data_IF_914007184595
#
_entry.id   IF_914007184595
#
_cell.length_a   1.000
_cell.length_b   1.000
_cell.length_c   1.000
_cell.angle_alpha   90.00
_cell.angle_beta   90.00
_cell.angle_gamma   90.00
#
_symmetry.space_group_name_H-M   'P 1'
#
loop_
_entity.id
_entity.type
_entity.pdbx_description
1 polymer ?
#
# COMPACT_ATOMS: atom_id res chain seq x y z
N UNK A 1 -19.17 -48.32 31.12
CA UNK A 1 -18.16 -48.38 30.52
C UNK A 1 -17.62 -46.86 30.68
N UNK A 2 -16.31 -46.60 31.64
CA UNK A 2 -15.60 -45.65 31.87
C UNK A 2 -14.39 -45.62 30.77
N UNK A 3 -14.83 -44.46 29.87
CA UNK A 3 -13.59 -43.67 29.32
C UNK A 3 -12.82 -42.80 30.11
N UNK A 4 -11.41 -43.73 29.89
CA UNK A 4 -10.53 -42.82 30.52
C UNK A 4 -9.86 -41.60 29.36
N UNK A 5 -9.72 -40.65 29.86
CA UNK A 5 -8.92 -40.04 28.66
C UNK A 5 -7.19 -39.90 29.25
N UNK A 6 -6.56 -40.50 28.78
CA UNK A 6 -5.21 -40.69 28.55
C UNK A 6 -4.09 -39.26 28.27
N UNK A 7 -4.12 -38.37 29.38
CA UNK A 7 -3.15 -37.07 29.20
C UNK A 7 -1.96 -37.33 28.80
N UNK A 8 -1.59 -37.32 27.84
CA UNK A 8 0.01 -37.41 27.12
C UNK A 8 0.43 -36.13 27.76
N UNK A 9 1.03 -36.37 28.35
CA UNK A 9 2.18 -34.93 29.08
C UNK A 9 3.37 -35.36 28.53
N UNK A 10 3.49 -34.57 27.14
CA UNK A 10 4.60 -33.02 26.63
C UNK A 10 5.70 -33.17 27.64
N UNK A 11 7.03 -33.71 27.94
CA UNK A 11 7.91 -33.50 28.28
C UNK A 11 8.63 -32.68 27.41
N UNK A 12 8.82 -31.43 27.25
CA UNK A 12 9.82 -30.60 26.89
C UNK A 12 10.60 -31.00 27.83
N UNK A 13 12.33 -31.52 27.16
CA UNK A 13 13.41 -31.53 28.26
C UNK A 13 14.39 -30.53 27.66
N UNK A 14 14.21 -29.61 28.17
CA UNK A 14 15.15 -28.31 27.53
C UNK A 14 16.62 -28.62 28.13
N UNK A 15 17.33 -28.92 27.25
CA UNK A 15 19.20 -29.25 27.25
C UNK A 15 19.48 -28.13 27.55
N UNK A 16 20.59 -27.74 28.86
CA UNK A 16 21.25 -26.98 29.16
C UNK A 16 22.41 -27.08 28.46
N UNK A 17 23.16 -26.77 27.69
CA UNK A 17 24.50 -26.63 27.29
C UNK A 17 25.42 -25.69 27.71
N UNK A 18 26.35 -26.14 28.73
CA UNK A 18 27.20 -25.01 29.68
C UNK A 18 28.32 -25.12 28.33
N UNK A 19 28.33 -23.30 27.89
CA UNK A 19 29.80 -22.99 27.08
C UNK A 19 30.31 -21.75 27.35
N UNK A 20 31.28 -21.77 27.75
CA UNK A 20 31.61 -20.24 28.96
C UNK A 20 32.32 -19.75 27.60
N UNK A 21 31.25 -18.78 26.70
CA UNK A 21 31.41 -17.24 26.09
C UNK A 21 33.08 -16.52 26.38
N UNK A 22 34.14 -16.54 26.07
CA UNK A 22 35.23 -15.76 26.36
C UNK A 22 35.51 -14.64 25.07
N UNK A 23 35.61 -13.55 25.19
CA UNK A 23 35.02 -12.18 24.40
C UNK A 23 36.07 -12.43 23.10
N UNK A 24 36.20 -13.64 22.84
CA UNK A 24 37.18 -13.71 21.57
C UNK A 24 37.31 -14.83 20.07
N UNK A 25 35.70 -15.92 20.98
CA UNK A 25 35.42 -16.72 19.67
C UNK A 25 33.69 -16.73 19.45
N UNK A 26 33.42 -16.52 18.13
CA UNK A 26 32.18 -16.67 18.00
C UNK A 26 32.06 -18.03 17.83
N UNK A 27 31.14 -18.30 18.48
CA UNK A 27 30.25 -19.60 19.21
C UNK A 27 29.45 -20.16 18.13
N UNK A 28 29.98 -21.47 17.62
CA UNK A 28 29.41 -22.15 16.42
C UNK A 28 28.14 -22.80 17.61
N UNK A 29 26.95 -22.89 17.08
CA UNK A 29 25.72 -23.37 17.78
C UNK A 29 25.21 -24.59 17.18
N UNK A 30 25.44 -24.69 15.95
CA UNK A 30 25.07 -25.75 15.15
C UNK A 30 25.26 -27.44 15.75
N UNK A 31 26.02 -27.77 16.73
CA UNK A 31 26.13 -28.79 17.54
C UNK A 31 24.67 -28.79 18.68
N UNK A 32 24.44 -28.47 18.65
CA UNK A 32 23.66 -28.39 20.10
C UNK A 32 21.92 -29.13 19.81
N UNK A 33 21.67 -29.91 20.03
CA UNK A 33 20.33 -30.66 19.70
C UNK A 33 18.99 -30.65 20.76
N UNK A 34 18.35 -29.78 20.71
CA UNK A 34 17.14 -29.81 21.22
C UNK A 34 16.40 -28.39 20.63
N UNK A 35 14.83 -28.79 20.14
CA UNK A 35 13.90 -27.41 20.04
C UNK A 35 13.75 -26.39 20.97
N UNK A 36 14.57 -26.43 21.69
CA UNK A 36 14.57 -25.01 22.89
C UNK A 36 16.03 -25.50 23.65
N UNK A 37 17.20 -24.26 22.50
CA UNK A 37 18.44 -24.47 23.25
C UNK A 37 18.84 -23.07 23.67
N UNK A 38 19.03 -22.67 24.84
CA UNK A 38 19.68 -21.73 25.96
C UNK A 38 21.25 -21.72 26.33
N UNK A 39 21.71 -20.64 26.09
CA UNK A 39 23.25 -20.56 25.87
C UNK A 39 23.23 -19.55 27.06
N UNK A 40 24.19 -19.25 27.96
CA UNK A 40 24.44 -18.38 28.64
C UNK A 40 25.52 -17.22 28.19
N UNK A 41 25.03 -15.99 28.47
CA UNK A 41 26.43 -14.53 27.73
C UNK A 41 26.69 -13.96 28.90
N UNK A 42 27.88 -12.83 28.32
CA UNK A 42 27.47 -11.85 29.56
C UNK A 42 28.76 -10.59 28.55
N UNK A 43 27.63 -9.51 28.02
CA UNK A 43 28.44 -8.10 27.73
C UNK A 43 29.89 -8.11 28.74
N UNK A 44 30.50 -7.58 28.54
CA UNK A 44 31.72 -7.01 28.91
C UNK A 44 32.76 -5.63 28.11
N UNK A 45 31.79 -4.79 27.86
CA UNK A 45 32.29 -3.51 27.19
C UNK A 45 32.55 -3.79 25.60
N UNK A 46 31.75 -5.22 25.32
CA UNK A 46 32.28 -5.32 23.94
C UNK A 46 31.08 -6.38 23.39
N UNK A 47 30.35 -6.46 22.07
CA UNK A 47 29.11 -7.74 21.87
C UNK A 47 29.95 -8.63 22.02
N UNK A 48 28.78 -9.98 22.28
CA UNK A 48 28.82 -11.72 22.49
C UNK A 48 28.42 -11.92 20.59
N UNK A 49 28.65 -12.96 19.62
CA UNK A 49 28.87 -12.90 18.73
C UNK A 49 28.39 -14.79 18.63
N UNK A 50 27.50 -15.26 18.12
CA UNK A 50 26.96 -16.63 17.94
C UNK A 50 26.82 -16.78 16.58
N UNK A 51 26.78 -17.88 16.12
CA UNK A 51 26.47 -18.73 15.20
C UNK A 51 25.94 -19.54 14.90
N UNK A 52 24.84 -19.58 13.94
CA UNK A 52 23.44 -20.91 13.85
C UNK A 52 23.42 -20.50 12.36
N UNK A 53 23.21 -22.22 11.53
CA UNK A 53 22.62 -21.98 10.89
C UNK A 53 20.44 -22.62 11.19
N UNK A 54 19.82 -21.29 10.94
CA UNK A 54 18.47 -21.26 10.99
C UNK A 54 18.18 -22.79 9.94
N UNK A 55 17.49 -23.76 10.34
CA UNK A 55 16.99 -24.94 9.37
C UNK A 55 16.33 -24.40 8.17
N UNK A 56 16.47 -24.96 6.96
CA UNK A 56 15.39 -24.63 5.56
C UNK A 56 14.00 -25.00 6.31
N UNK A 57 13.04 -24.14 5.92
CA UNK A 57 11.57 -24.03 6.31
C UNK A 57 11.17 -24.17 7.80
N UNK A 58 12.07 -23.23 8.32
CA UNK A 58 11.11 -22.99 9.50
C UNK A 58 11.66 -21.82 10.64
N UNK A 59 11.30 -21.64 11.42
CA UNK A 59 11.56 -19.76 12.00
C UNK A 59 12.20 -19.97 13.36
N UNK A 60 13.15 -19.44 13.35
CA UNK A 60 14.07 -19.57 14.53
C UNK A 60 14.18 -18.04 15.66
N UNK A 61 13.12 -17.93 16.14
CA UNK A 61 12.75 -17.42 17.87
C UNK A 61 14.10 -17.27 18.50
N UNK A 62 14.58 -16.39 18.22
CA UNK A 62 15.48 -15.54 19.42
C UNK A 62 15.50 -14.74 20.12
N UNK A 63 15.55 -15.25 21.42
CA UNK A 63 15.52 -14.19 22.65
C UNK A 63 16.91 -13.77 23.44
N UNK A 64 17.15 -12.86 23.76
CA UNK A 64 17.98 -12.57 24.91
C UNK A 64 17.65 -11.93 26.11
N UNK A 65 17.33 -13.03 27.06
CA UNK A 65 16.94 -12.95 28.59
C UNK A 65 17.86 -12.26 29.31
N UNK A 66 17.46 -10.87 29.92
CA UNK A 66 18.19 -10.79 30.58
C UNK A 66 18.80 -10.49 32.06
N UNK A 67 19.41 -11.02 32.46
CA UNK A 67 19.86 -11.94 33.96
C UNK A 67 20.49 -11.17 34.94
N UNK A 68 20.68 -9.62 35.00
CA UNK A 68 21.24 -8.79 35.72
C UNK A 68 20.53 -7.54 34.99
N UNK A 69 21.41 -6.52 35.07
CA UNK A 69 20.93 -4.95 35.23
C UNK A 69 21.18 -4.53 33.96
N UNK A 70 21.52 -5.67 32.81
CA UNK A 70 21.67 -5.72 31.12
C UNK A 70 20.47 -5.19 30.56
N UNK A 71 20.56 -4.20 29.43
CA UNK A 71 19.41 -3.75 28.91
C UNK A 71 20.16 -4.04 27.21
N UNK A 72 19.58 -5.37 26.72
CA UNK A 72 20.21 -6.24 25.59
C UNK A 72 19.39 -5.36 24.52
N UNK A 73 20.56 -5.30 23.15
CA UNK A 73 20.14 -5.31 21.56
C UNK A 73 20.57 -6.67 21.15
N UNK A 74 19.96 -6.74 20.30
CA UNK A 74 20.04 -7.92 19.56
C UNK A 74 20.16 -7.82 17.82
N UNK A 75 21.58 -7.84 17.37
CA UNK A 75 21.66 -7.51 15.64
C UNK A 75 21.81 -8.97 15.22
N UNK A 76 21.06 -9.57 14.05
CA UNK A 76 21.13 -10.85 13.16
C UNK A 76 21.68 -10.02 12.18
N UNK A 77 22.70 -10.55 11.75
CA UNK A 77 22.94 -10.20 10.30
C UNK A 77 23.57 -11.79 8.99
N UNK A 78 23.14 -11.77 8.14
CA UNK A 78 23.27 -12.85 6.95
C UNK A 78 24.53 -13.16 6.93
N UNK A 79 25.49 -14.34 7.31
CA UNK A 79 27.00 -14.67 7.60
C UNK A 79 27.12 -15.05 6.22
N UNK A 80 26.63 -15.07 5.34
CA UNK A 80 26.89 -14.94 3.71
C UNK A 80 26.90 -13.81 3.01
N UNK A 81 26.73 -13.01 3.38
CA UNK A 81 26.33 -11.30 2.61
C UNK A 81 26.87 -10.04 3.83
N UNK A 82 26.78 -10.54 4.85
CA UNK A 82 27.23 -9.45 5.89
C UNK A 82 26.21 -8.28 6.14
N UNK A 83 24.72 -8.11 6.11
CA UNK A 83 23.97 -7.35 5.43
C UNK A 83 22.86 -7.76 6.99
N UNK A 84 22.91 -6.24 7.84
CA UNK A 84 21.90 -6.96 8.96
C UNK A 84 20.13 -7.21 8.45
N UNK A 85 19.65 -7.86 8.82
CA UNK A 85 18.70 -8.70 8.74
C UNK A 85 17.66 -8.59 9.21
N UNK A 86 17.65 -8.31 11.00
CA UNK A 86 16.96 -7.53 11.38
C UNK A 86 18.06 -7.26 13.29
N UNK A 87 17.38 -6.73 14.21
CA UNK A 87 17.42 -5.92 15.21
C UNK A 87 16.52 -5.48 16.10
N UNK A 88 16.65 -5.61 17.23
CA UNK A 88 15.73 -5.72 18.21
C UNK A 88 16.22 -5.62 19.52
N UNK A 89 15.58 -4.22 20.48
CA UNK A 89 16.26 -4.21 21.98
C UNK A 89 14.86 -4.37 22.89
N UNK A 90 13.78 -4.32 22.81
CA UNK A 90 12.56 -4.81 24.04
C UNK A 90 11.63 -5.68 23.77
N UNK A 91 11.61 -6.07 22.44
CA UNK A 91 10.07 -6.82 22.06
C UNK A 91 10.28 -8.17 22.85
N UNK A 92 11.43 -8.52 23.47
CA UNK A 92 11.04 -9.80 24.40
C UNK A 92 9.85 -9.75 25.62
N UNK A 93 10.01 -9.03 26.23
CA UNK A 93 9.05 -8.37 27.20
C UNK A 93 9.97 -8.04 28.21
N UNK A 94 9.19 -7.04 29.03
CA UNK A 94 9.86 -6.03 29.78
C UNK A 94 11.47 -5.22 29.05
N UNK A 95 12.59 -5.72 29.39
CA UNK A 95 13.82 -4.76 28.61
C UNK A 95 14.21 -5.97 27.75
N UNK A 96 13.88 -7.17 27.66
CA UNK A 96 14.21 -8.00 26.85
C UNK A 96 14.08 -8.20 25.43
N UNK A 97 15.07 -8.56 24.47
CA UNK A 97 15.09 -8.78 23.31
C UNK A 97 14.50 -10.15 22.20
N UNK A 98 13.79 -9.68 21.38
CA UNK A 98 13.34 -10.59 20.63
C UNK A 98 13.35 -10.81 18.95
N UNK A 99 13.92 -11.35 17.78
CA UNK A 99 13.84 -11.45 16.71
C UNK A 99 13.66 -12.83 16.40
N UNK A 100 13.03 -12.57 15.22
CA UNK A 100 12.45 -14.22 14.55
C UNK A 100 12.52 -14.39 13.19
N UNK A 101 13.66 -15.17 12.59
CA UNK A 101 14.46 -15.48 11.33
C UNK A 101 13.89 -16.67 10.43
N UNK A 102 13.26 -16.32 9.47
CA UNK A 102 13.24 -17.32 8.16
C UNK A 102 14.48 -18.27 8.29
N UNK A 103 14.58 -19.43 7.82
CA UNK A 103 15.77 -20.18 7.28
C UNK A 103 15.68 -20.76 6.19
N UNK A 104 14.51 -19.97 5.33
CA UNK A 104 14.09 -20.61 3.66
C UNK A 104 14.65 -21.76 3.41
N UNK A 105 16.40 -21.44 2.77
CA UNK A 105 16.86 -22.86 2.10
C UNK A 105 17.89 -23.71 3.08
N UNK A 106 18.00 -23.08 4.28
CA UNK A 106 19.24 -23.51 5.58
C UNK A 106 19.95 -21.69 5.23
N UNK A 107 19.49 -21.15 5.98
CA UNK A 107 20.17 -19.52 6.60
C UNK A 107 21.09 -19.80 7.78
N UNK A 108 22.49 -19.70 7.19
CA UNK A 108 23.54 -19.53 8.29
C UNK A 108 23.43 -17.61 8.48
N UNK A 109 23.17 -17.63 10.33
CA UNK A 109 23.29 -16.35 10.25
C UNK A 109 24.23 -15.95 11.46
N UNK A 110 24.86 -14.72 11.96
CA UNK A 110 25.17 -14.56 12.93
C UNK A 110 24.54 -12.99 13.92
N UNK A 111 24.44 -13.68 15.45
CA UNK A 111 23.93 -13.16 16.27
C UNK A 111 24.62 -12.09 17.31
N UNK A 112 24.54 -10.65 16.93
CA UNK A 112 25.08 -10.19 17.80
C UNK A 112 25.01 -9.55 18.98
N UNK A 113 24.75 -9.81 20.39
CA UNK A 113 24.20 -9.40 21.84
C UNK A 113 25.25 -8.08 22.25
N UNK A 114 24.60 -6.94 22.65
CA UNK A 114 25.49 -6.41 22.71
C UNK A 114 24.25 -5.30 23.95
N UNK A 115 24.81 -4.60 24.93
CA UNK A 115 24.39 -3.77 25.37
C UNK A 115 23.39 -2.51 24.76
N UNK A 116 22.58 -2.00 24.95
CA UNK A 116 21.92 -0.70 24.38
C UNK A 116 22.28 0.17 24.81
N UNK A 117 23.34 0.03 25.63
CA UNK A 117 23.65 1.36 26.04
C UNK A 117 25.31 1.59 25.49
N UNK A 118 25.35 0.78 24.98
CA UNK A 118 27.11 0.80 23.98
C UNK A 118 27.53 1.99 23.08
N UNK A 119 26.39 2.61 22.52
CA UNK A 119 26.02 3.90 22.05
C UNK A 119 26.53 4.99 22.91
N UNK A 120 26.31 5.32 24.04
CA UNK A 120 26.77 6.59 24.58
C UNK A 120 27.27 6.58 26.09
N UNK A 121 27.96 5.43 25.90
CA UNK A 121 29.19 5.24 26.86
C UNK A 121 29.94 5.92 26.80
N UNK A 122 30.63 6.84 27.73
CA UNK A 122 31.60 7.73 28.09
C UNK A 122 33.20 6.82 27.75
N UNK A 123 34.34 7.46 27.77
CA UNK A 123 35.57 6.72 27.47
C UNK A 123 36.00 6.51 29.36
N UNK A 124 35.96 5.23 29.66
CA UNK A 124 36.49 4.81 30.97
C UNK A 124 35.02 4.48 31.79
N UNK A 125 33.96 4.20 31.07
CA UNK A 125 32.92 3.58 31.51
C UNK A 125 32.69 2.32 31.08
N UNK A 126 31.97 1.58 31.99
CA UNK A 126 31.77 0.28 31.54
C UNK A 126 30.26 -0.24 31.68
N UNK A 127 30.11 -0.70 30.35
CA UNK A 127 28.87 -1.65 30.20
C UNK A 127 28.36 -2.81 30.22
N UNK A 128 27.41 -3.42 29.73
CA UNK A 128 27.28 -4.48 30.38
C UNK A 128 26.72 -5.46 31.10
N UNK A 129 26.38 -7.04 31.28
CA UNK A 129 25.93 -7.73 31.87
C UNK A 129 25.58 -9.28 31.23
N UNK A 130 24.99 -9.97 32.18
CA UNK A 130 24.61 -11.31 32.08
C UNK A 130 22.90 -11.46 31.09
N UNK A 131 23.08 -12.53 30.52
CA UNK A 131 21.96 -12.91 29.49
C UNK A 131 21.60 -14.28 29.62
N UNK A 132 20.71 -14.97 28.87
CA UNK A 132 20.72 -16.04 29.00
C UNK A 132 19.86 -15.78 27.33
N UNK A 133 20.77 -16.18 26.17
CA UNK A 133 20.38 -16.15 24.37
C UNK A 133 19.65 -17.80 24.62
N UNK A 134 17.97 -17.41 23.81
CA UNK A 134 17.58 -18.90 24.02
C UNK A 134 16.54 -18.65 22.69
N UNK A 135 17.37 -19.77 21.90
CA UNK A 135 16.84 -20.39 20.40
C UNK A 135 16.03 -21.48 20.43
N UNK A 136 14.50 -21.29 19.92
CA UNK A 136 13.37 -21.51 19.85
C UNK A 136 13.34 -21.92 18.04
N UNK A 137 13.33 -23.36 17.73
CA UNK A 137 13.40 -23.51 16.35
C UNK A 137 11.78 -24.07 16.31
N UNK A 138 10.71 -23.75 15.33
CA UNK A 138 9.33 -24.35 14.95
C UNK A 138 9.74 -24.27 13.42
N UNK A 139 8.65 -25.36 12.83
CA UNK A 139 8.61 -26.12 11.43
C UNK A 139 7.54 -24.23 10.86
N UNK A 140 8.29 -24.40 9.90
CA UNK A 140 7.81 -23.67 9.11
C UNK A 140 6.72 -23.84 7.88
N UNK A 141 5.79 -23.53 7.37
CA UNK A 141 5.04 -24.71 5.69
C UNK A 141 4.88 -23.29 5.55
N UNK A 142 5.35 -23.05 4.54
CA UNK A 142 4.87 -21.95 3.64
C UNK A 142 3.93 -22.00 3.08
N UNK A 143 2.85 -20.33 3.15
CA UNK A 143 1.38 -20.97 3.36
C UNK A 143 1.29 -21.15 1.25
N UNK A 144 0.10 -22.05 1.35
CA UNK A 144 -0.15 -22.15 -0.61
C UNK A 144 -0.72 -20.99 -1.01
N UNK A 145 0.19 -20.01 -1.89
CA UNK A 145 -0.11 -19.06 -3.03
C UNK A 145 -0.33 -19.74 -4.25
N UNK A 146 -0.96 -18.95 -5.11
CA UNK A 146 -1.38 -18.78 -6.35
C UNK A 146 -0.85 -18.12 -6.83
N UNK A 147 0.15 -18.02 -8.11
CA UNK A 147 0.61 -17.37 -9.01
C UNK A 147 -0.33 -16.30 -9.46
N UNK A 148 -0.43 -14.98 -9.86
CA UNK A 148 -1.34 -14.12 -10.47
C UNK A 148 -0.25 -13.04 -11.64
N UNK A 149 -1.42 -12.32 -12.39
CA UNK A 149 -0.61 -11.39 -13.51
C UNK A 149 -1.48 -10.23 -13.53
N UNK A 150 -0.80 -8.84 -13.91
CA UNK A 150 -2.13 -8.11 -14.77
C UNK A 150 -2.88 -8.59 -15.45
N UNK A 151 -4.43 -8.41 -15.64
CA UNK A 151 -5.49 -8.99 -16.36
C UNK A 151 -6.48 -10.37 -15.04
N UNK A 152 -5.46 -10.70 -14.27
CA UNK A 152 -6.07 -12.06 -13.62
C UNK A 152 -7.41 -11.88 -13.46
N UNK A 153 -8.36 -12.72 -13.17
CA UNK A 153 -9.57 -12.91 -12.70
C UNK A 153 -9.72 -14.32 -11.98
N UNK A 154 -9.92 -14.53 -10.33
CA UNK A 154 -9.53 -15.49 -10.11
C UNK A 154 -10.68 -15.70 -8.81
N UNK A 155 -12.04 -16.78 -8.52
CA UNK A 155 -12.72 -17.00 -7.57
C UNK A 155 -12.24 -17.86 -6.42
N UNK A 156 -12.99 -17.77 -5.39
CA UNK A 156 -12.81 -18.60 -4.62
C UNK A 156 -14.49 -18.10 -3.11
N UNK A 157 -14.02 -18.58 -2.18
CA UNK A 157 -15.19 -18.62 -1.28
C UNK A 157 -14.21 -18.62 0.19
N UNK A 158 -14.50 -17.90 0.85
CA UNK A 158 -13.48 -17.60 1.89
C UNK A 158 -14.45 -18.62 3.51
N UNK A 159 -13.50 -19.24 3.95
CA UNK A 159 -13.84 -20.12 5.11
C UNK A 159 -13.07 -19.92 6.70
N UNK A 160 -12.41 -18.54 6.60
CA UNK A 160 -11.61 -18.05 7.41
C UNK A 160 -10.01 -17.48 7.30
N UNK A 161 -9.62 -18.64 6.31
CA UNK A 161 -8.31 -18.48 5.88
C UNK A 161 -7.96 -17.34 5.65
N UNK A 162 -6.90 -16.66 5.35
CA UNK A 162 -6.68 -15.84 3.92
C UNK A 162 -6.41 -16.58 2.53
N UNK A 163 -6.77 -16.30 0.95
CA UNK A 163 -6.41 -16.79 0.22
C UNK A 163 -5.09 -15.96 -0.15
N UNK A 164 -3.74 -16.57 -0.80
CA UNK A 164 -3.16 -15.62 -1.39
C UNK A 164 -1.97 -15.99 -2.48
N UNK A 165 -2.07 -14.96 -2.96
CA UNK A 165 -1.43 -14.92 -4.10
C UNK A 165 -0.50 -14.17 -4.42
N UNK A 166 0.56 -14.66 -5.11
CA UNK A 166 1.50 -14.10 -5.66
C UNK A 166 1.92 -12.98 -7.14
N UNK A 167 2.18 -12.08 -7.08
CA UNK A 167 2.42 -11.29 -8.11
C UNK A 167 3.73 -10.82 -8.27
N UNK A 168 4.51 -10.72 -9.31
CA UNK A 168 5.98 -9.98 -9.65
C UNK A 168 5.79 -8.75 -10.57
N UNK A 169 6.92 -8.00 -9.69
CA UNK A 169 6.48 -6.02 -10.02
C UNK A 169 7.74 -5.77 -10.29
N UNK A 170 8.06 -4.81 -10.85
CA UNK A 170 9.12 -4.20 -11.11
C UNK A 170 9.03 -3.09 -10.16
N UNK A 171 10.38 -2.22 -10.18
CA UNK A 171 10.65 -0.52 -9.33
C UNK A 171 9.79 0.25 -10.99
N UNK A 172 8.50 1.07 -10.11
CA UNK A 172 7.78 2.36 -10.94
C UNK A 172 6.03 0.78 -11.76
N UNK A 173 6.20 0.06 -11.64
CA UNK A 173 4.71 -0.75 -11.85
C UNK A 173 3.85 -0.40 -10.87
N UNK A 174 2.69 0.36 -11.45
CA UNK A 174 1.68 0.20 -10.70
C UNK A 174 0.35 -1.10 -10.86
N UNK A 175 -0.57 -1.17 -9.76
CA UNK A 175 -1.24 -2.13 -9.67
C UNK A 175 -2.77 -1.46 -9.19
N UNK A 176 -3.62 -2.21 -9.22
CA UNK A 176 -4.60 -2.02 -9.44
C UNK A 176 -5.98 -3.92 -9.25
N UNK A 177 -5.95 -4.18 -7.68
CA UNK A 177 -6.33 -5.01 -7.24
C UNK A 177 -7.75 -4.83 -6.75
N UNK A 178 -8.64 -5.56 -7.19
CA UNK A 178 -10.20 -5.21 -6.43
C UNK A 178 -10.93 -6.77 -6.02
N UNK A 179 -10.72 -7.18 -4.85
CA UNK A 179 -11.51 -7.81 -3.98
C UNK A 179 -13.30 -7.47 -4.07
N UNK A 180 -14.30 -8.52 -5.00
CA UNK A 180 -15.27 -8.31 -4.96
C UNK A 180 -16.09 -9.17 -4.45
N UNK A 181 -17.52 -8.78 -3.84
CA UNK A 181 -18.34 -9.82 -2.80
C UNK A 181 -18.66 -10.07 -4.01
N UNK A 182 -19.63 -11.56 -3.88
CA UNK A 182 -20.48 -12.21 -4.74
C UNK A 182 -21.65 -12.29 -3.69
N UNK A 183 -21.73 -11.68 -2.79
CA UNK A 183 -22.89 -12.21 -1.94
C UNK A 183 -22.84 -11.65 -0.29
N UNK A 184 -22.94 -12.38 0.50
CA UNK A 184 -23.17 -11.57 1.76
C UNK A 184 -21.24 -10.83 2.63
N UNK A 185 -20.05 -11.83 1.62
CA UNK A 185 -18.35 -11.19 2.14
C UNK A 185 -18.30 -9.84 2.44
N UNK A 186 -17.46 -9.70 2.86
CA UNK A 186 -16.95 -8.37 3.53
C UNK A 186 -15.86 -8.30 3.42
N UNK A 187 -15.41 -7.94 1.69
CA UNK A 187 -13.77 -8.27 1.70
C UNK A 187 -12.62 -7.45 2.26
N UNK A 188 -12.10 -7.47 2.23
CA UNK A 188 -10.73 -7.53 2.88
C UNK A 188 -9.02 -7.75 1.84
N UNK A 189 -8.58 -6.75 1.28
CA UNK A 189 -7.29 -7.21 0.79
C UNK A 189 -6.16 -6.46 1.73
N UNK A 190 -4.90 -7.68 1.78
CA UNK A 190 -3.79 -6.59 1.80
C UNK A 190 -2.68 -6.99 0.42
N UNK A 191 -1.41 -6.02 0.68
CA UNK A 191 -0.87 -6.06 -0.15
C UNK A 191 0.70 -6.02 0.59
N UNK A 192 1.33 -7.10 0.91
CA UNK A 192 2.27 -7.62 1.62
C UNK A 192 3.47 -7.33 0.41
N UNK A 193 4.99 -6.88 1.11
CA UNK A 193 6.31 -7.05 1.03
C UNK A 193 6.92 -8.52 0.58
N UNK A 194 7.86 -8.62 0.25
CA UNK A 194 9.15 -10.38 0.26
C UNK A 194 8.98 -10.49 1.54
N UNK A 195 8.92 -9.89 3.01
CA UNK A 195 9.22 -10.35 4.06
C UNK A 195 7.51 -10.70 5.20
N UNK A 196 6.53 -10.65 4.10
CA UNK A 196 5.55 -10.45 4.74
C UNK A 196 4.63 -9.18 5.54
N UNK A 197 5.38 -8.16 5.21
CA UNK A 197 5.05 -7.00 6.30
C UNK A 197 3.36 -6.06 4.97
N UNK A 198 2.62 -5.56 5.90
CA UNK A 198 1.71 -5.04 4.95
C UNK A 198 1.77 -3.60 4.12
N UNK A 199 1.97 -3.34 3.10
CA UNK A 199 2.40 -2.17 2.56
C UNK A 199 1.47 -1.13 2.13
N UNK A 200 -0.01 -2.09 1.49
CA UNK A 200 -1.00 -1.39 1.37
C UNK A 200 -2.04 -2.31 2.23
N UNK A 201 -3.41 -2.03 2.61
CA UNK A 201 -4.35 -2.70 2.61
C UNK A 201 -5.64 -1.97 2.43
N UNK A 202 -6.93 -2.81 2.23
CA UNK A 202 -8.44 -1.57 1.75
C UNK A 202 -9.22 -2.76 2.37
N UNK A 203 -10.16 -2.21 2.88
CA UNK A 203 -11.99 -2.99 2.79
C UNK A 203 -13.16 -2.42 1.61
N UNK A 204 -13.18 -1.32 2.35
CA UNK A 204 -14.18 -0.35 1.30
C UNK A 204 -13.67 0.50 0.24
N UNK A 205 -12.46 0.65 -0.18
CA UNK A 205 -12.24 2.09 -1.10
C UNK A 205 -12.69 1.43 -2.90
N UNK A 206 -13.11 0.06 -3.19
CA UNK A 206 -14.25 -0.29 -4.35
C UNK A 206 -15.68 0.70 -4.12
N UNK A 207 -16.58 -0.07 -5.24
CA UNK A 207 -17.67 -0.08 -5.08
C UNK A 207 -18.60 -0.63 -4.28
N UNK A 208 -19.45 -0.01 -3.10
CA UNK A 208 -19.99 -0.28 -2.35
C UNK A 208 -19.03 -0.71 -0.87
N UNK A 209 -19.46 -2.08 -0.74
CA UNK A 209 -18.06 -2.48 0.18
C UNK A 209 -17.05 -3.32 -0.35
N UNK A 210 -16.98 -3.33 -1.28
CA UNK A 210 -15.26 -3.88 -2.77
C UNK A 210 -14.36 -3.22 -1.61
N UNK A 211 -13.23 -4.00 -1.75
CA UNK A 211 -11.71 -3.84 -1.46
C UNK A 211 -11.48 -3.45 -2.75
N UNK A 212 -10.31 -2.06 -2.98
CA UNK A 212 -9.58 -1.62 -3.69
C UNK A 212 -8.26 -0.69 -3.60
N UNK A 213 -7.26 -2.02 -3.69
CA UNK A 213 -5.86 -1.31 -3.69
C UNK A 213 -5.26 -1.06 -4.79
N UNK A 214 -5.16 0.69 -4.88
CA UNK A 214 -3.96 1.06 -5.79
C UNK A 214 -2.77 1.26 -5.36
N UNK A 215 -1.57 0.95 -6.00
CA UNK A 215 -0.44 0.36 -5.43
C UNK A 215 0.97 0.99 -6.56
N UNK A 216 2.04 1.94 -6.24
CA UNK A 216 2.99 1.93 -6.92
C UNK A 216 4.17 1.34 -6.15
N UNK A 217 5.19 0.34 -6.67
CA UNK A 217 6.15 -0.26 -6.30
C UNK A 217 7.15 0.16 -6.24
N UNK A 218 8.63 1.03 -4.92
CA UNK A 218 9.28 1.54 -5.39
C UNK A 218 10.71 0.13 -6.08
N UNK A 219 10.19 -0.90 -5.73
CA UNK A 219 11.49 -2.27 -5.79
C UNK A 219 10.91 -3.04 -6.29
N UNK A 220 12.00 -3.95 -6.95
CA UNK A 220 11.16 -4.89 -7.90
C UNK A 220 11.29 -6.19 -7.27
N UNK A 221 10.36 -6.91 -7.36
CA UNK A 221 10.14 -8.47 -6.07
C UNK A 221 8.67 -8.83 -6.28
N UNK A 222 8.71 -9.95 -5.45
CA UNK A 222 7.09 -10.94 -5.33
C UNK A 222 6.69 -10.56 -4.57
N UNK A 223 5.91 -9.87 -4.53
CA UNK A 223 4.86 -9.31 -3.79
C UNK A 223 3.67 -10.53 -3.33
N UNK A 224 2.68 -10.54 -2.34
CA UNK A 224 1.61 -11.27 -2.00
C UNK A 224 0.73 -10.64 -1.78
N UNK A 225 -0.48 -10.87 -2.78
CA UNK A 225 -1.77 -10.15 -2.20
C UNK A 225 -2.66 -11.30 -1.18
N UNK A 226 -3.18 -11.12 0.25
CA UNK A 226 -3.56 -11.95 0.81
C UNK A 226 -5.37 -10.89 0.69
N UNK A 227 -5.51 -12.42 0.33
CA UNK A 227 -7.31 -12.15 0.17
C UNK A 227 -7.94 -12.70 1.37
N UNK A 228 -8.99 -11.79 2.09
CA UNK A 228 -9.63 -12.66 2.96
C UNK A 228 -11.36 -11.52 3.70
N UNK A 229 -11.68 -12.09 4.49
CA UNK A 229 -13.41 -11.40 4.59
C UNK A 229 -12.61 -10.19 5.99
N UNK A 230 -12.74 -9.15 6.01
CA UNK A 230 -13.09 -8.20 7.12
C UNK A 230 -13.48 -8.87 8.72
N UNK A 231 -12.89 -9.45 9.60
CA UNK A 231 -12.82 -9.81 10.59
C UNK A 231 -13.54 -11.06 10.58
N UNK A 232 -14.62 -11.72 10.91
CA UNK A 232 -15.16 -13.44 10.98
C UNK A 232 -15.67 -13.17 9.22
N UNK A 233 -15.88 -12.15 8.96
CA UNK A 233 -16.55 -12.18 7.60
C UNK A 233 -16.31 -13.45 6.49
N UNK A 234 -17.21 -14.12 5.82
CA UNK A 234 -16.97 -15.39 4.89
C UNK A 234 -18.07 -15.00 3.88
N UNK A 235 -17.42 -15.85 2.95
CA UNK A 235 -18.50 -15.76 1.66
C UNK A 235 -17.83 -16.07 0.16
N UNK A 236 -18.31 -15.72 -1.30
CA UNK A 236 -18.12 -16.07 -2.29
C UNK A 236 -17.40 -14.81 -2.85
N UNK A 237 -16.02 -15.01 -3.73
CA UNK A 237 -15.50 -13.67 -4.18
C UNK A 237 -15.02 -13.90 -5.10
N UNK A 238 -14.80 -12.69 -5.90
CA UNK A 238 -13.96 -12.50 -7.25
C UNK A 238 -12.92 -11.61 -6.97
N UNK A 239 -11.51 -12.06 -7.46
CA UNK A 239 -10.40 -11.30 -7.07
C UNK A 239 -10.39 -10.72 -8.59
N UNK A 240 -9.58 -9.52 -9.13
CA UNK A 240 -9.02 -8.79 -10.16
C UNK A 240 -8.17 -8.35 -10.17
N UNK A 241 -7.36 -8.38 -10.62
CA UNK A 241 -6.07 -7.71 -11.31
C UNK A 241 -6.15 -6.71 -12.23
N UNK A 242 -6.43 -5.41 -12.54
CA UNK A 242 -6.25 -4.44 -13.35
C UNK A 242 -5.52 -4.71 -14.95
N UNK A 243 -6.02 -4.97 -15.80
CA UNK A 243 -4.93 -4.74 -17.33
C UNK A 243 -3.54 -3.85 -16.90
N UNK A 244 -1.96 -4.23 -17.04
CA UNK A 244 -1.10 -3.38 -16.61
C UNK A 244 -1.45 -2.01 -17.79
N UNK A 245 -1.20 -0.65 -16.87
CA UNK A 245 -1.60 0.62 -17.64
C UNK A 245 -0.37 1.35 -17.52
N UNK A 246 0.40 1.91 -18.32
CA UNK A 246 1.08 2.98 -18.21
C UNK A 246 0.58 4.38 -17.16
N UNK A 247 1.18 4.07 -15.84
CA UNK A 247 1.24 5.25 -15.16
C UNK A 247 1.33 6.80 -15.68
N UNK A 248 0.07 6.89 -16.41
CA UNK A 248 0.15 8.54 -16.90
C UNK A 248 0.51 9.60 -16.21
N UNK A 249 1.91 9.75 -16.15
CA UNK A 249 2.72 11.29 -15.57
C UNK A 249 1.73 12.31 -15.92
N UNK A 250 1.05 13.09 -14.56
CA UNK A 250 -0.03 13.42 -14.70
C UNK A 250 0.56 14.75 -13.67
N UNK A 251 1.03 16.18 -14.54
CA UNK A 251 1.29 16.99 -14.30
C UNK A 251 0.01 17.72 -13.04
N UNK A 252 0.46 18.59 -11.94
CA UNK A 252 -0.61 19.37 -11.88
C UNK A 252 -1.24 20.47 -12.12
N UNK A 253 -0.56 21.04 -13.63
CA UNK A 253 -1.05 21.68 -14.29
C UNK A 253 -0.81 21.09 -16.02
N UNK A 254 -1.77 20.82 -16.55
CA UNK A 254 -1.93 20.36 -18.25
C UNK A 254 -2.45 21.62 -19.00
N UNK A 255 -1.99 20.87 -20.43
CA UNK A 255 -2.32 22.36 -21.65
C UNK A 255 -3.32 21.64 -22.60
N UNK A 256 -4.62 22.41 -22.66
CA UNK A 256 -5.37 21.36 -23.50
C UNK A 256 -5.81 22.96 -24.69
N UNK A 257 -6.01 22.02 -25.77
CA UNK A 257 -6.49 22.90 -26.89
C UNK A 257 -7.96 22.65 -27.29
N UNK A 258 -8.79 23.82 -28.38
CA UNK A 258 -9.88 23.58 -28.57
C UNK A 258 -10.10 22.12 -29.83
N UNK A 259 -10.87 21.28 -29.77
CA UNK A 259 -11.01 20.07 -30.71
C UNK A 259 -9.62 19.21 -30.04
N UNK A 260 -9.10 19.32 -29.05
CA UNK A 260 -7.96 18.38 -28.50
C UNK A 260 -8.46 17.64 -27.40
N UNK A 261 -8.71 16.24 -27.55
CA UNK A 261 -9.61 15.67 -25.87
C UNK A 261 -8.04 15.78 -25.16
N UNK A 262 -8.61 15.62 -23.89
CA UNK A 262 -7.45 15.17 -23.25
C UNK A 262 -8.20 13.76 -21.80
N UNK A 263 -7.22 13.36 -21.46
CA UNK A 263 -7.60 12.25 -20.57
C UNK A 263 -6.84 12.21 -18.73
N UNK A 264 -7.43 11.81 -18.24
CA UNK A 264 -6.76 11.50 -16.53
C UNK A 264 -7.33 10.88 -16.03
N UNK A 265 -7.09 10.70 -14.52
CA UNK A 265 -7.69 9.32 -13.84
C UNK A 265 -7.54 10.57 -12.62
N UNK A 266 -8.20 10.32 -11.64
CA UNK A 266 -8.50 11.18 -9.84
C UNK A 266 -8.85 10.19 -9.12
N UNK A 267 -8.08 10.45 -8.20
CA UNK A 267 -8.44 9.40 -6.88
C UNK A 267 -9.52 10.38 -6.17
N UNK A 268 -10.41 10.08 -5.00
CA UNK A 268 -11.12 10.73 -4.21
C UNK A 268 -10.05 10.86 -2.88
N UNK A 269 -10.56 12.35 -2.96
CA UNK A 269 -9.72 12.98 -2.09
C UNK A 269 -9.34 12.44 -0.60
N UNK A 270 -10.19 11.66 -0.17
CA UNK A 270 -10.06 10.51 1.03
C UNK A 270 -9.05 9.44 1.07
N UNK A 271 -9.16 8.85 0.29
CA UNK A 271 -7.82 8.17 -0.24
C UNK A 271 -6.50 8.26 0.17
N UNK A 272 -5.84 7.75 0.48
CA UNK A 272 -3.95 7.73 1.68
C UNK A 272 -3.24 7.12 0.81
N UNK A 273 -1.71 7.67 0.31
CA UNK A 273 -0.85 6.70 0.05
C UNK A 273 -1.44 6.83 -1.52
N UNK A 274 -2.48 6.99 -2.18
CA UNK A 274 -2.61 6.95 -3.97
C UNK A 274 -1.59 8.12 -4.49
N UNK A 275 -1.01 7.62 -5.66
CA UNK A 275 -0.32 8.32 -6.68
C UNK A 275 -1.11 9.29 -7.42
N UNK A 276 -2.58 8.91 -7.48
CA UNK A 276 -3.50 9.83 -8.32
C UNK A 276 -4.12 11.27 -7.61
N UNK A 277 -3.98 12.05 -8.18
CA UNK A 277 -4.40 13.69 -7.99
C UNK A 277 -5.88 13.74 -7.55
N UNK A 278 -5.99 14.29 -6.38
CA UNK A 278 -7.64 14.22 -6.38
C UNK A 278 -8.13 15.70 -7.66
N UNK A 279 -7.31 16.14 -7.63
CA UNK A 279 -7.97 17.20 -8.88
C UNK A 279 -6.80 17.69 -9.74
N UNK A 280 -6.69 18.11 -11.27
CA UNK A 280 -5.86 18.78 -12.15
C UNK A 280 -6.43 19.97 -12.69
N UNK A 281 -5.38 20.72 -12.73
CA UNK A 281 -5.95 21.80 -13.66
C UNK A 281 -5.49 22.02 -14.69
N UNK A 282 -6.25 22.71 -15.84
CA UNK A 282 -6.05 22.80 -17.38
C UNK A 282 -5.91 24.47 -17.72
N UNK A 283 -5.14 24.89 -18.67
CA UNK A 283 -4.98 25.97 -19.19
C UNK A 283 -4.94 25.94 -20.83
N UNK A 284 -5.36 26.68 -21.16
CA UNK A 284 -5.38 26.88 -22.73
C UNK A 284 -4.05 26.99 -22.83
N UNK A 285 -4.07 26.05 -24.58
CA UNK A 285 -3.28 26.40 -25.23
C UNK A 285 -2.87 27.76 -26.06
N UNK A 286 -1.86 28.08 -26.86
CA UNK A 286 -1.68 29.13 -27.17
C UNK A 286 -2.17 29.79 -28.54
N UNK A 287 -2.69 28.47 -28.88
CA UNK A 287 -3.46 27.79 -30.48
C UNK A 287 -4.76 28.31 -29.83
N UNK A 288 -5.70 27.80 -28.60
CA UNK A 288 -6.50 27.78 -28.05
C UNK A 288 -6.83 29.22 -28.16
N UNK A 289 -6.10 30.67 -27.51
CA UNK A 289 -6.15 31.31 -26.94
C UNK A 289 -6.35 32.18 -28.22
N UNK A 290 -4.93 31.77 -29.05
CA UNK A 290 -5.28 32.79 -30.26
C UNK A 290 -6.80 32.45 -31.42
N UNK A 291 -7.59 31.13 -31.33
CA UNK A 291 -8.37 31.08 -32.12
C UNK A 291 -9.83 31.78 -30.80
N UNK A 292 -9.73 31.85 -29.57
CA UNK A 292 -10.69 32.74 -29.12
C UNK A 292 -10.55 34.19 -28.74
N UNK A 293 -9.71 34.43 -29.35
CA UNK A 293 -9.36 36.08 -29.83
C UNK A 293 -9.62 36.48 -31.32
N UNK A 294 -9.68 35.13 -32.17
CA UNK A 294 -10.53 35.49 -33.48
C UNK A 294 -11.63 35.56 -34.02
N UNK A 295 -12.19 34.24 -33.00
CA UNK A 295 -13.87 34.13 -33.02
C UNK A 295 -14.59 34.71 -32.46
N UNK A 296 -15.56 34.73 -32.30
CA UNK A 296 -16.49 34.89 -31.16
C UNK A 296 -16.32 34.69 -29.65
N UNK A 297 -15.58 33.95 -29.10
CA UNK A 297 -15.14 33.22 -27.86
C UNK A 297 -15.66 32.72 -27.29
N UNK A 298 -16.98 32.20 -27.97
CA UNK A 298 -17.63 31.09 -27.27
C UNK A 298 -17.29 29.54 -27.94
N UNK A 299 -16.65 28.49 -26.56
CA UNK A 299 -16.66 27.36 -25.76
C UNK A 299 -17.59 26.65 -25.13
N UNK A 300 -18.02 25.53 -25.43
CA UNK A 300 -18.07 24.22 -24.49
C UNK A 300 -17.16 23.46 -24.15
N UNK A 301 -17.38 23.48 -22.21
CA UNK A 301 -16.12 22.59 -22.21
C UNK A 301 -16.88 21.50 -21.52
N UNK A 302 -16.27 20.48 -21.67
CA UNK A 302 -16.96 18.79 -21.50
C UNK A 302 -16.50 18.43 -20.82
N UNK A 303 -16.64 17.48 -19.41
CA UNK A 303 -15.75 16.47 -19.13
C UNK A 303 -16.86 15.54 -18.50
N UNK A 304 -16.09 14.23 -18.99
CA UNK A 304 -17.43 13.12 -18.87
C UNK A 304 -16.40 11.68 -18.41
N UNK A 305 -16.58 11.21 -17.53
CA UNK A 305 -16.41 9.82 -17.00
C UNK A 305 -16.44 9.08 -18.59
N UNK A 306 -14.82 8.12 -18.73
CA UNK A 306 -14.34 7.42 -19.86
C UNK A 306 -15.30 6.45 -19.43
N UNK A 307 -16.47 6.13 -20.46
CA UNK A 307 -17.52 4.72 -20.70
C UNK A 307 -16.27 3.27 -21.46
N UNK A 308 -16.31 2.55 -20.56
CA UNK A 308 -15.56 1.70 -20.30
C UNK A 308 -15.22 1.36 -19.11
N UNK A 309 -15.11 1.79 -18.43
CA UNK A 309 -14.20 1.89 -17.06
C UNK A 309 -15.28 0.74 -16.48
N UNK A 310 -13.84 -0.22 -16.25
CA UNK A 310 -14.10 -1.79 -15.74
C UNK A 310 -15.01 -1.49 -13.97
N UNK A 311 -16.10 -1.61 -14.01
CA UNK A 311 -16.71 -1.33 -12.53
C UNK A 311 -16.12 -1.65 -11.37
N UNK A 312 -15.49 -2.83 -11.60
CA UNK A 312 -14.68 -3.93 -10.56
C UNK A 312 -13.84 -3.03 -9.90
N UNK A 313 -13.13 -1.87 -11.06
CA UNK A 313 -11.93 -1.29 -10.32
C UNK A 313 -12.05 0.44 -10.34
N UNK A 314 -13.18 0.80 -10.15
CA UNK A 314 -13.84 2.22 -10.21
C UNK A 314 -13.96 2.37 -11.85
N UNK A 315 -15.48 3.27 -11.81
CA UNK A 315 -15.61 3.80 -12.93
C UNK A 315 -16.53 5.08 -12.71
N UNK A 316 -16.88 5.35 -11.25
CA UNK A 316 -18.42 6.36 -11.44
C UNK A 316 -17.71 7.64 -10.93
N UNK A 317 -16.79 8.12 -11.26
CA UNK A 317 -16.30 9.97 -11.40
C UNK A 317 -17.44 10.21 -11.94
N UNK A 318 -18.19 11.31 -11.07
CA UNK A 318 -19.32 11.95 -10.88
C UNK A 318 -18.19 13.15 -11.34
N UNK A 319 -18.47 13.32 -13.16
CA UNK A 319 -17.32 14.61 -13.40
C UNK A 319 -18.18 15.91 -12.72
N UNK A 320 -16.61 16.82 -12.41
CA UNK A 320 -16.68 18.11 -11.75
C UNK A 320 -16.04 19.17 -12.41
N UNK A 321 -16.66 20.40 -13.09
CA UNK A 321 -15.67 21.04 -13.65
C UNK A 321 -15.80 22.22 -12.71
N UNK A 322 -14.74 22.99 -12.81
CA UNK A 322 -14.82 24.52 -12.15
C UNK A 322 -14.01 25.62 -13.26
N UNK A 323 -14.50 26.48 -13.95
CA UNK A 323 -13.88 27.54 -14.35
C UNK A 323 -12.97 28.79 -13.72
N UNK A 324 -12.70 29.17 -13.44
CA UNK A 324 -11.61 30.26 -12.76
C UNK A 324 -10.61 30.69 -13.06
N UNK A 325 -9.93 31.37 -12.11
CA UNK A 325 -8.90 32.17 -12.44
C UNK A 325 -7.69 31.90 -11.59
N UNK A 326 -6.14 31.77 -11.87
CA UNK A 326 -5.10 31.68 -10.53
C UNK A 326 -5.19 33.00 -10.76
N UNK A 327 -4.94 32.87 -9.27
CA UNK A 327 -5.11 34.73 -8.51
C UNK A 327 -3.68 34.43 -7.56
N UNK A 328 -2.98 35.28 -6.97
CA UNK A 328 -1.99 35.34 -5.61
C UNK A 328 -2.39 35.05 -4.28
N UNK A 329 -3.84 34.94 -4.47
CA UNK A 329 -4.35 34.44 -3.14
C UNK A 329 -4.96 32.53 -3.60
N UNK A 330 -4.60 31.94 -4.55
CA UNK A 330 -5.06 31.06 -5.20
C UNK A 330 -6.03 30.75 -6.18
N UNK A 331 -7.02 30.06 -6.58
CA UNK A 331 -7.80 29.81 -7.83
C UNK A 331 -8.93 30.24 -7.26
N UNK A 332 -9.76 31.31 -8.01
CA UNK A 332 -10.86 32.09 -7.26
C UNK A 332 -12.01 31.60 -8.64
N UNK A 333 -12.68 30.50 -8.13
CA UNK A 333 -13.71 29.99 -9.02
C UNK A 333 -15.01 30.99 -9.82
N UNK A 334 -15.18 30.69 -10.75
CA UNK A 334 -16.20 31.96 -11.05
C UNK A 334 -17.37 31.05 -11.84
N UNK A 335 -17.40 29.38 -12.43
CA UNK A 335 -18.47 28.68 -12.76
C UNK A 335 -18.22 27.12 -12.60
N UNK A 336 -19.33 26.75 -12.38
CA UNK A 336 -19.01 25.07 -11.82
C UNK A 336 -20.14 24.48 -12.73
N UNK A 337 -19.80 23.37 -12.88
CA UNK A 337 -20.96 22.31 -13.24
C UNK A 337 -20.31 20.78 -13.45
N UNK A 338 -21.69 19.97 -12.66
CA UNK A 338 -21.45 18.51 -12.92
C UNK A 338 -22.34 17.64 -13.78
N UNK A 339 -23.44 18.08 -13.98
CA UNK A 339 -24.67 17.58 -14.14
C UNK A 339 -25.14 18.13 -16.01
N UNK A 340 -24.61 18.99 -15.95
CA UNK A 340 -25.10 19.53 -17.38
C UNK A 340 -25.21 19.16 -18.85
N UNK A 341 -24.88 17.92 -19.36
CA UNK A 341 -24.68 17.36 -19.86
C UNK A 341 -26.55 16.81 -20.11
N UNK A 342 -26.97 16.18 -19.09
CA UNK A 342 -27.86 15.45 -19.04
C UNK A 342 -27.60 14.03 -18.78
N UNK A 343 -26.47 13.69 -18.05
CA UNK A 343 -26.24 12.89 -16.91
C UNK A 343 -25.44 13.18 -15.79
N UNK A 344 -24.93 12.23 -15.43
CA UNK A 344 -23.70 12.57 -14.57
C UNK A 344 -22.80 13.70 -15.25
N UNK A 345 -22.89 13.54 -16.72
CA UNK A 345 -21.31 14.03 -16.96
C UNK A 345 -21.14 15.99 -16.98
N UNK A 346 -20.02 16.58 -16.82
CA UNK A 346 -20.46 18.03 -16.84
C UNK A 346 -20.24 18.46 -18.17
N UNK A 347 -21.33 19.92 -18.69
CA UNK A 347 -21.03 20.46 -19.34
C UNK A 347 -21.33 22.19 -19.05
N UNK A 348 -20.23 22.86 -19.60
CA UNK A 348 -20.11 24.17 -18.76
C UNK A 348 -19.68 24.87 -20.42
N UNK A 349 -20.78 25.39 -20.88
CA UNK A 349 -20.80 26.65 -21.92
C UNK A 349 -20.86 27.77 -21.48
N UNK A 350 -19.28 28.11 -22.33
CA UNK A 350 -18.98 29.59 -22.24
C UNK A 350 -18.83 30.82 -23.10
N UNK A 351 -18.81 31.78 -22.87
CA UNK A 351 -18.55 33.17 -23.80
C UNK A 351 -17.12 33.83 -22.75
N UNK A 352 -15.82 33.51 -23.61
CA UNK A 352 -14.47 33.84 -23.40
C UNK A 352 -13.95 35.14 -24.36
N UNK A 353 -15.11 35.04 -25.48
CA UNK A 353 -14.61 36.72 -26.20
C UNK A 353 -14.93 37.60 -25.04
N UNK A 354 -15.68 37.62 -24.24
CA UNK A 354 -15.74 38.65 -22.58
C UNK A 354 -14.36 39.28 -22.24
N UNK A 355 -13.47 37.82 -22.38
CA UNK A 355 -11.87 38.04 -21.62
C UNK A 355 -11.22 38.81 -22.75
N UNK A 356 -11.06 38.03 -24.26
CA UNK A 356 -10.38 37.86 -25.24
C UNK A 356 -9.74 38.74 -25.02
N UNK A 357 -9.84 40.61 -24.73
CA UNK A 357 -9.39 41.40 -24.86
C UNK A 357 -8.12 41.91 -23.98
N UNK A 358 -8.88 41.37 -22.49
CA UNK A 358 -8.45 41.53 -21.68
C UNK A 358 -6.36 41.02 -21.49
N UNK A 359 -5.21 41.81 -21.16
CA UNK A 359 -3.99 41.49 -20.84
C UNK A 359 -4.22 40.77 -20.09
N UNK A 360 -3.37 39.26 -20.28
CA UNK A 360 -3.20 38.45 -19.34
C UNK A 360 -4.74 37.17 -18.67
N UNK A 361 -5.82 37.54 -19.02
CA UNK A 361 -7.00 37.07 -18.48
C UNK A 361 -7.07 35.82 -18.94
N UNK A 362 -6.44 35.99 -20.05
CA UNK A 362 -6.86 34.13 -20.34
C UNK A 362 -5.41 33.68 -20.37
N UNK A 363 -4.25 33.54 -19.85
CA UNK A 363 -3.36 32.94 -19.25
C UNK A 363 -3.81 33.03 -17.73
N UNK A 364 -4.26 33.47 -16.62
CA UNK A 364 -4.79 33.46 -15.57
C UNK A 364 -5.90 32.53 -15.84
N UNK A 365 -6.74 31.95 -16.99
CA UNK A 365 -7.88 31.20 -16.78
C UNK A 365 -7.61 29.76 -16.40
N UNK A 366 -7.70 29.11 -16.03
CA UNK A 366 -7.40 27.69 -15.11
C UNK A 366 -9.31 26.98 -15.38
N UNK A 367 -9.07 25.06 -15.83
CA UNK A 367 -9.81 24.38 -15.98
C UNK A 367 -9.88 23.66 -14.62
N UNK A 368 -10.55 23.48 -13.26
CA UNK A 368 -10.53 22.38 -12.65
C UNK A 368 -11.37 21.54 -12.76
N UNK A 369 -10.44 20.03 -13.10
CA UNK A 369 -11.29 18.76 -12.84
C UNK A 369 -11.17 18.24 -11.71
N UNK A 370 -12.41 17.55 -11.15
CA UNK A 370 -12.17 16.79 -10.25
C UNK A 370 -13.72 16.21 -10.44
N UNK A 371 -13.46 14.73 -8.95
CA UNK A 371 -15.06 14.07 -9.02
C UNK A 371 -16.14 14.62 -8.03
N UNK A 372 -17.19 15.48 -8.28
CA UNK A 372 -17.98 15.19 -7.32
C UNK A 372 -17.81 14.58 -6.02
N UNK A 373 -18.56 14.76 -4.65
CA UNK A 373 -18.74 14.13 -3.68
C UNK A 373 -17.70 13.55 -3.17
N UNK A 374 -16.30 13.75 -3.72
CA UNK A 374 -15.37 12.99 -3.82
C UNK A 374 -15.00 11.72 -4.38
N UNK A 375 -15.62 11.62 -5.64
CA UNK A 375 -15.82 10.51 -6.38
C UNK A 375 -14.39 10.64 -7.16
N UNK A 376 -13.86 9.28 -7.73
CA UNK A 376 -12.83 9.25 -8.35
C UNK A 376 -12.89 8.68 -9.61
N UNK A 377 -11.69 8.38 -11.11
CA UNK A 377 -12.19 7.36 -11.77
C UNK A 377 -11.72 8.15 -12.81
N UNK A 378 -11.47 7.94 -14.09
CA UNK A 378 -10.84 7.92 -15.23
C UNK A 378 -11.95 8.39 -15.92
N UNK A 379 -11.47 9.74 -16.55
CA UNK A 379 -12.37 11.16 -17.43
C UNK A 379 -11.76 11.31 -18.91
N UNK A 380 -12.40 12.24 -19.15
CA UNK A 380 -12.38 12.64 -20.67
C UNK A 380 -12.28 14.15 -20.89
N UNK A 381 -11.25 15.54 -20.31
CA UNK A 381 -12.14 16.85 -20.78
C UNK A 381 -11.70 16.89 -22.36
N UNK A 382 -12.58 17.57 -23.25
CA UNK A 382 -13.10 18.27 -24.12
C UNK A 382 -13.38 19.89 -24.06
N UNK A 383 -12.82 20.36 -24.93
CA UNK A 383 -13.08 22.01 -25.25
C UNK A 383 -13.72 22.32 -26.80
N UNK A 384 -15.17 22.21 -26.80
CA UNK A 384 -15.80 22.94 -28.44
C UNK A 384 -15.93 24.02 -28.84
N UNK A 385 -15.82 23.92 -29.99
CA UNK A 385 -16.09 25.35 -30.58
C UNK A 385 -17.91 25.67 -30.58
N UNK A 386 -18.31 26.89 -29.92
CA UNK A 386 -19.60 27.40 -29.79
C UNK A 386 -20.28 26.89 -28.27
N UNK A 387 -21.29 28.16 -27.90
CA UNK A 387 -22.02 27.81 -26.67
C UNK A 387 -22.94 26.08 -27.29
N UNK A 388 -23.27 24.80 -26.54
CA UNK A 388 -24.03 24.36 -26.64
C UNK A 388 -24.85 24.30 -25.49
N UNK A 389 -26.41 24.12 -25.98
CA UNK A 389 -27.68 24.09 -24.79
C UNK A 389 -27.05 22.96 -24.00
N UNK A 390 -27.40 23.58 -22.35
CA UNK A 390 -27.60 22.46 -21.27
C UNK A 390 -28.80 21.45 -21.80
N UNK A 391 -28.81 20.28 -21.22
CA UNK A 391 -29.76 19.30 -21.12
C UNK A 391 -30.44 20.32 -19.71
N UNK A 392 -31.94 20.32 -20.17
CA UNK A 392 -33.04 21.03 -18.95
C UNK A 392 -32.67 19.69 -17.77
N UNK A 393 -32.26 19.51 -16.26
CA UNK A 393 -32.20 19.29 -15.50
C UNK A 393 -33.69 18.28 -15.03
N UNK A 394 -33.25 16.97 -14.65
CA UNK A 394 -34.00 15.75 -13.94
C UNK A 394 -35.15 16.51 -13.25
N UNK A 395 -36.53 16.50 -13.79
CA UNK A 395 -37.85 16.95 -13.01
C UNK A 395 -38.29 15.66 -12.23
N UNK A 396 -37.64 16.45 -10.93
CA UNK A 396 -37.85 15.14 -9.42
C UNK A 396 -39.62 15.41 -9.70
N UNK A 397 -40.48 15.65 -10.22
CA UNK A 397 -42.04 15.59 -10.30
C UNK A 397 -42.52 14.84 -11.37
N UNK A 398 -42.25 13.92 -11.67
CA UNK A 398 -42.08 13.35 -12.74
C UNK A 398 -42.83 12.00 -12.48
N UNK A 399 -42.10 11.18 -10.83
CA UNK A 399 -42.61 10.12 -10.50
C UNK A 399 -43.25 10.08 -8.96
N UNK A 400 -43.97 11.45 -9.03
CA UNK A 400 -45.15 11.16 -7.82
C UNK A 400 -46.63 10.61 -8.52
N UNK A 401 -46.40 10.30 -9.25
CA UNK A 401 -47.68 9.56 -10.28
C UNK A 401 -47.37 8.08 -10.77
N UNK A 402 -46.84 6.79 -10.03
CA UNK A 402 -47.35 5.48 -10.30
C UNK A 402 -47.41 4.36 -8.66
#
# INVERSE_FOLDING_TARGET
>A
MRFGITKTALLIGAAMIMMPATAMAQVNLDAAESDVRVFQGNVQGEAVTYEVTVPAASIMQIDVISTSDLDPIVTVTDAATGDVIAEDDDSGGELNSRVRIRGEEGRRIVISVDSFDATWVEAGETYGGSFDLRLSTSAFTAPQTRAVTYGARETGSFNGEPHLFTFRANAGDMIQVALLSEGSLDPYLELQDARGETIAFDDDGGNGLNSLITHVFDEAGTYTIAAQGYGESTGDYTLRIRERREAMAQLPLQVIGIGDPATGELAAPYLTGTVMPSSILYQLSDAAKAAIRRGNGEVTIRMNAMEGGDPDFGGEIDPFIELGFDTPLGFAVTMSDDDGSGSLNSMLPVDLGLIADQPGLLDMLRIRVQGFGGSGGAYTLEITEGMEARAEGYDYAAEAAY
#
